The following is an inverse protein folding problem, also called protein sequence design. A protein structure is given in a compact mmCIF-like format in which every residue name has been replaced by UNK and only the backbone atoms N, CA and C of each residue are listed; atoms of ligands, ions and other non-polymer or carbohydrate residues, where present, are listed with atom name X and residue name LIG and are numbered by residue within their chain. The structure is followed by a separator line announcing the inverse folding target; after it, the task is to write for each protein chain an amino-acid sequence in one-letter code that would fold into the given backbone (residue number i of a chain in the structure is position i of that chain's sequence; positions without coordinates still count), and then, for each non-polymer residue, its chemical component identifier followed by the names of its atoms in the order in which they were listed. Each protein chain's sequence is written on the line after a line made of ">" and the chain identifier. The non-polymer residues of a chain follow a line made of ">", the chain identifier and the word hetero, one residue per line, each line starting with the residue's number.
data_IF_953318931965
#
_entry.id   IF_953318931965
#
_cell.length_a   1.000
_cell.length_b   1.000
_cell.length_c   1.000
_cell.angle_alpha   90.00
_cell.angle_beta   90.00
_cell.angle_gamma   90.00
#
_symmetry.space_group_name_H-M   'P 1'
#
loop_
_entity.id
_entity.type
_entity.pdbx_description
1 polymer ?
#
# COMPACT_ATOMS: atom_id res chain seq x y z
N UNK A 1 69.19 -137.18 25.30
CA UNK A 1 69.78 -135.79 24.63
C UNK A 1 68.21 -135.70 23.79
N UNK A 2 67.71 -136.42 23.78
CA UNK A 2 66.53 -135.54 22.87
C UNK A 2 64.97 -135.32 23.01
N UNK A 3 64.93 -136.41 24.45
CA UNK A 3 63.62 -135.28 25.29
C UNK A 3 64.08 -134.12 25.45
N UNK A 4 65.29 -133.69 25.70
CA UNK A 4 65.14 -132.57 26.20
C UNK A 4 64.97 -131.25 25.20
N UNK A 5 65.80 -131.54 24.30
CA UNK A 5 65.20 -131.16 22.86
C UNK A 5 64.12 -130.65 22.37
N UNK A 6 63.14 -132.00 22.58
CA UNK A 6 61.77 -131.31 22.25
C UNK A 6 60.85 -130.78 23.65
N UNK A 7 61.41 -130.78 24.51
CA UNK A 7 61.07 -129.78 25.55
C UNK A 7 61.18 -128.51 25.36
N UNK A 8 62.88 -128.04 25.07
CA UNK A 8 63.26 -126.72 24.95
C UNK A 8 62.40 -126.49 23.50
N UNK A 9 62.42 -126.95 22.42
CA UNK A 9 61.16 -126.74 21.16
C UNK A 9 59.96 -126.68 21.38
N UNK A 10 59.44 -127.60 21.89
CA UNK A 10 57.65 -126.90 22.38
C UNK A 10 57.65 -125.84 23.57
N UNK A 11 58.39 -125.58 24.24
CA UNK A 11 58.67 -124.32 25.14
C UNK A 11 59.03 -123.28 24.18
N UNK A 12 59.76 -123.31 23.32
CA UNK A 12 59.99 -121.68 22.45
C UNK A 12 58.83 -121.77 21.36
N UNK A 13 58.49 -122.43 20.54
CA UNK A 13 57.04 -122.64 20.26
C UNK A 13 56.35 -121.78 20.78
N UNK A 14 55.70 -122.18 22.29
CA UNK A 14 54.88 -122.16 23.02
C UNK A 14 55.22 -120.06 23.22
N UNK A 15 56.60 -120.14 23.64
CA UNK A 15 56.96 -118.58 23.48
C UNK A 15 56.47 -117.91 22.48
N UNK A 16 56.80 -118.32 20.80
CA UNK A 16 56.55 -117.54 19.97
C UNK A 16 55.23 -117.22 19.90
N UNK A 17 54.55 -117.96 19.80
CA UNK A 17 53.09 -117.58 19.65
C UNK A 17 51.99 -117.03 21.02
N UNK A 18 52.87 -116.98 21.90
CA UNK A 18 52.42 -115.72 22.56
C UNK A 18 52.91 -114.81 22.53
N UNK A 19 54.17 -114.13 21.84
CA UNK A 19 54.46 -112.96 21.70
C UNK A 19 53.95 -112.82 20.24
N UNK A 20 53.97 -113.56 19.72
CA UNK A 20 53.04 -112.79 18.25
C UNK A 20 51.58 -112.41 18.53
N UNK A 21 51.06 -113.35 19.32
CA UNK A 21 49.50 -113.05 19.97
C UNK A 21 49.43 -111.11 20.29
N UNK A 22 50.37 -111.32 20.90
CA UNK A 22 50.49 -110.18 22.73
C UNK A 22 51.03 -108.69 21.05
N UNK A 23 51.55 -108.99 20.14
CA UNK A 23 51.91 -108.45 19.33
C UNK A 23 50.64 -107.91 18.32
N UNK A 24 49.95 -108.78 18.18
CA UNK A 24 48.67 -108.66 17.20
C UNK A 24 47.81 -107.70 18.23
N UNK A 25 47.21 -108.15 19.79
CA UNK A 25 46.66 -107.53 20.71
C UNK A 25 47.27 -106.05 20.70
N UNK A 26 48.49 -105.29 20.63
CA UNK A 26 49.29 -104.09 20.86
C UNK A 26 48.59 -103.83 19.73
N UNK A 27 49.19 -104.31 18.53
CA UNK A 27 48.43 -103.54 17.57
C UNK A 27 47.03 -103.06 17.01
N UNK A 28 45.87 -104.11 17.48
CA UNK A 28 44.67 -103.67 17.92
C UNK A 28 44.31 -102.71 18.25
N UNK A 29 45.16 -102.69 19.76
CA UNK A 29 45.42 -101.49 20.76
C UNK A 29 45.77 -100.29 20.33
N UNK A 30 46.38 -100.14 19.57
CA UNK A 30 47.11 -99.20 19.03
C UNK A 30 45.70 -98.21 18.03
N UNK A 31 45.42 -99.54 16.76
CA UNK A 31 44.64 -99.18 15.85
C UNK A 31 43.68 -98.30 16.39
N UNK A 32 42.44 -98.64 17.74
CA UNK A 32 41.26 -98.97 18.10
C UNK A 32 41.76 -97.36 19.00
N UNK A 33 43.02 -96.95 19.46
CA UNK A 33 43.47 -95.61 20.34
C UNK A 33 43.35 -94.50 19.40
N UNK A 34 44.21 -95.02 18.26
CA UNK A 34 44.37 -93.90 17.18
C UNK A 34 42.76 -93.73 16.48
N UNK A 35 41.61 -94.55 16.43
CA UNK A 35 40.70 -93.99 16.09
C UNK A 35 40.03 -93.40 16.98
N UNK A 36 40.05 -93.65 18.20
CA UNK A 36 39.55 -92.79 18.98
C UNK A 36 39.95 -91.33 19.37
N UNK A 37 41.21 -90.97 19.23
CA UNK A 37 41.60 -89.53 19.08
C UNK A 37 41.17 -89.25 17.83
N UNK A 38 41.21 -89.95 16.73
CA UNK A 38 40.33 -89.39 15.24
C UNK A 38 38.81 -88.63 15.50
N UNK A 39 38.34 -89.41 16.41
CA UNK A 39 36.76 -88.89 16.76
C UNK A 39 36.67 -88.07 17.36
N UNK A 40 37.63 -87.71 18.92
CA UNK A 40 37.89 -86.48 19.85
C UNK A 40 38.11 -85.45 19.11
N UNK A 41 39.42 -85.39 17.57
CA UNK A 41 39.69 -84.61 17.03
C UNK A 41 39.08 -83.79 16.50
N UNK A 42 37.65 -84.65 15.82
CA UNK A 42 36.76 -84.46 14.96
C UNK A 42 34.77 -83.53 15.47
N UNK A 43 35.19 -84.56 17.07
CA UNK A 43 34.01 -83.59 18.05
C UNK A 43 34.75 -82.48 18.85
N UNK A 44 36.15 -82.00 18.32
CA UNK A 44 36.63 -80.80 18.96
C UNK A 44 36.41 -79.81 17.76
N UNK A 45 36.80 -80.30 16.48
CA UNK A 45 36.80 -79.24 14.98
C UNK A 45 34.47 -78.81 15.17
N UNK A 46 33.94 -79.53 15.67
CA UNK A 46 32.58 -79.38 15.31
C UNK A 46 32.32 -78.23 16.53
N UNK A 47 32.76 -78.85 17.85
CA UNK A 47 32.82 -77.78 18.82
C UNK A 47 32.90 -76.45 18.77
N UNK A 48 34.19 -76.53 17.98
CA UNK A 48 34.77 -75.15 17.93
C UNK A 48 33.71 -74.52 16.91
N UNK A 49 33.31 -75.26 15.77
CA UNK A 49 32.99 -74.61 14.87
C UNK A 49 31.24 -73.62 15.18
N UNK A 50 30.62 -74.54 16.18
CA UNK A 50 29.50 -74.70 16.68
C UNK A 50 29.31 -73.30 17.52
N UNK A 51 30.67 -73.10 18.36
CA UNK A 51 30.52 -71.72 19.27
C UNK A 51 30.86 -70.73 18.54
N UNK A 52 31.73 -70.78 17.46
CA UNK A 52 31.72 -69.83 16.30
C UNK A 52 30.90 -69.11 15.91
N UNK A 53 30.05 -70.02 15.63
CA UNK A 53 28.69 -70.02 14.77
C UNK A 53 27.46 -69.19 15.18
N UNK A 54 27.99 -69.95 16.98
CA UNK A 54 27.35 -69.19 17.94
C UNK A 54 27.46 -67.70 18.53
N UNK A 55 28.82 -67.33 18.36
CA UNK A 55 29.55 -66.00 18.85
C UNK A 55 28.77 -65.02 17.94
N UNK A 56 28.72 -65.47 16.49
CA UNK A 56 28.32 -64.83 15.43
C UNK A 56 26.50 -64.27 15.37
N UNK A 57 25.60 -65.38 15.96
CA UNK A 57 24.53 -64.97 16.21
C UNK A 57 24.49 -64.35 17.09
N UNK A 58 25.14 -64.12 18.43
CA UNK A 58 25.00 -63.52 19.40
C UNK A 58 25.07 -61.80 19.04
N UNK A 59 26.06 -62.07 18.59
CA UNK A 59 26.46 -60.61 17.60
C UNK A 59 25.71 -60.08 16.77
N UNK A 60 24.51 -60.66 15.68
CA UNK A 60 23.99 -60.39 15.31
C UNK A 60 22.67 -59.99 15.49
N UNK A 61 22.13 -60.71 16.41
CA UNK A 61 21.10 -60.61 17.72
C UNK A 61 21.05 -59.11 18.72
N UNK A 62 22.53 -58.35 19.03
CA UNK A 62 22.41 -57.73 19.82
C UNK A 62 22.78 -56.27 18.35
N UNK A 63 23.14 -56.29 17.41
CA UNK A 63 22.81 -55.68 16.30
C UNK A 63 21.13 -55.15 16.48
N UNK A 64 20.52 -56.31 16.28
CA UNK A 64 19.25 -55.97 15.70
C UNK A 64 18.59 -55.67 17.03
N UNK A 65 18.70 -55.55 18.07
CA UNK A 65 18.31 -54.75 19.20
C UNK A 65 18.32 -53.27 19.39
N UNK A 66 19.53 -52.83 19.12
CA UNK A 66 20.38 -52.09 19.10
C UNK A 66 19.52 -51.01 17.90
N UNK A 67 19.28 -51.91 16.61
CA UNK A 67 18.16 -50.89 15.63
C UNK A 67 16.69 -51.20 15.96
N UNK A 68 16.53 -52.36 16.59
CA UNK A 68 14.63 -51.66 17.54
C UNK A 68 14.83 -50.57 18.31
N UNK A 69 15.96 -50.49 18.85
CA UNK A 69 15.63 -49.39 20.29
C UNK A 69 16.02 -48.37 19.44
N UNK A 70 16.91 -47.84 18.56
CA UNK A 70 16.91 -46.76 17.85
C UNK A 70 15.90 -46.17 16.49
N UNK A 71 14.85 -47.55 16.40
CA UNK A 71 13.71 -47.14 15.85
C UNK A 71 12.45 -46.93 16.20
N UNK A 72 12.79 -47.18 18.12
CA UNK A 72 11.83 -46.93 18.85
C UNK A 72 11.96 -45.27 19.42
N UNK A 73 13.20 -45.28 19.29
CA UNK A 73 13.36 -43.83 19.66
C UNK A 73 13.16 -42.48 18.85
N UNK A 74 13.14 -43.24 17.21
CA UNK A 74 12.98 -42.56 15.79
C UNK A 74 11.50 -41.94 16.04
N UNK A 75 10.29 -43.22 16.38
CA UNK A 75 8.90 -42.96 16.10
C UNK A 75 8.45 -42.21 17.33
N UNK A 76 9.26 -42.36 18.41
CA UNK A 76 8.53 -41.01 19.65
C UNK A 76 9.03 -40.01 19.27
N UNK A 77 10.37 -39.61 18.84
CA UNK A 77 10.62 -38.28 18.34
C UNK A 77 9.57 -37.73 17.01
N UNK A 78 9.26 -38.47 16.14
CA UNK A 78 8.35 -38.34 15.10
C UNK A 78 6.78 -37.93 15.82
N UNK A 79 6.14 -38.46 16.59
CA UNK A 79 5.30 -38.21 17.58
C UNK A 79 5.19 -37.18 18.22
N UNK A 80 6.55 -36.71 18.70
CA UNK A 80 7.14 -34.93 19.48
C UNK A 80 6.72 -34.33 18.27
N UNK A 81 7.08 -34.08 16.85
CA UNK A 81 7.47 -33.41 16.44
C UNK A 81 5.68 -33.20 15.19
N UNK A 82 5.38 -34.40 15.25
CA UNK A 82 4.01 -34.12 14.99
C UNK A 82 3.21 -32.97 15.65
N UNK A 83 3.04 -33.55 16.83
CA UNK A 83 2.32 -32.73 17.96
C UNK A 83 2.49 -31.38 17.83
N UNK A 84 3.67 -30.53 17.49
CA UNK A 84 4.30 -29.45 17.70
C UNK A 84 3.80 -29.36 15.93
N UNK A 85 3.71 -29.56 15.27
CA UNK A 85 3.52 -28.87 13.84
C UNK A 85 1.99 -28.91 13.89
N UNK A 86 1.63 -29.76 14.86
CA UNK A 86 -0.19 -29.50 15.20
C UNK A 86 -0.80 -28.32 15.74
N UNK A 87 0.29 -28.24 17.08
CA UNK A 87 0.17 -26.62 17.70
C UNK A 87 0.23 -25.25 16.74
N UNK A 88 1.46 -25.40 16.04
CA UNK A 88 1.77 -24.87 15.24
C UNK A 88 0.90 -23.96 14.12
N UNK A 89 0.24 -25.44 13.63
CA UNK A 89 -0.92 -24.92 12.49
C UNK A 89 -2.03 -24.27 13.31
N UNK A 90 -2.48 -24.83 14.33
CA UNK A 90 -3.51 -24.34 15.28
C UNK A 90 -2.91 -22.87 16.15
N UNK A 91 -1.96 -22.37 16.25
CA UNK A 91 -1.84 -20.72 15.91
C UNK A 91 -1.61 -20.27 15.22
N UNK A 92 -1.11 -20.23 13.91
CA UNK A 92 -1.61 -19.93 12.74
C UNK A 92 -3.05 -20.01 12.75
N UNK A 93 -3.88 -21.02 13.00
CA UNK A 93 -5.48 -20.83 12.47
C UNK A 93 -5.66 -19.62 13.44
N UNK A 94 -5.75 -19.78 14.65
CA UNK A 94 -6.43 -19.11 15.62
C UNK A 94 -5.73 -17.43 15.30
N UNK A 95 -4.78 -16.87 15.18
CA UNK A 95 -4.10 -16.20 14.59
C UNK A 95 -4.55 -15.33 13.80
N UNK A 96 -4.84 -16.10 12.49
CA UNK A 96 -6.22 -15.60 11.54
C UNK A 96 -7.56 -14.57 11.95
N UNK A 97 -8.12 -15.25 13.66
CA UNK A 97 -9.13 -15.14 13.61
C UNK A 97 -10.46 -15.15 13.14
N UNK A 98 -10.86 -16.59 12.47
CA UNK A 98 -11.92 -16.38 11.26
C UNK A 98 -11.44 -15.40 9.80
N UNK A 99 -10.26 -14.56 9.84
CA UNK A 99 -10.30 -13.84 8.29
C UNK A 99 -10.52 -14.78 7.60
N UNK A 100 -11.83 -14.40 6.57
CA UNK A 100 -12.46 -14.80 5.20
C UNK A 100 -11.63 -14.34 4.06
N UNK A 101 -10.97 -13.91 3.82
CA UNK A 101 -9.99 -13.22 2.89
C UNK A 101 -11.06 -11.68 2.73
N UNK A 102 -11.43 -11.03 3.82
CA UNK A 102 -12.31 -10.22 3.14
C UNK A 102 -12.03 -8.60 4.17
N UNK A 103 -11.98 -7.99 3.81
CA UNK A 103 -12.22 -6.47 4.84
C UNK A 103 -12.94 -6.47 5.93
N UNK A 104 -14.27 -7.01 5.49
CA UNK A 104 -15.32 -7.09 6.51
C UNK A 104 -14.80 -7.93 7.87
N UNK A 105 -14.30 -9.05 7.52
CA UNK A 105 -13.77 -10.55 8.50
C UNK A 105 -12.86 -9.37 9.63
N UNK A 106 -12.00 -8.37 8.93
CA UNK A 106 -10.71 -7.60 9.94
C UNK A 106 -11.69 -6.28 10.60
N UNK A 107 -11.25 -6.41 11.83
CA UNK A 107 -11.85 -5.49 12.95
C UNK A 107 -10.80 -4.35 13.49
N UNK A 108 -11.01 -3.22 13.48
CA UNK A 108 -9.94 -2.15 13.72
C UNK A 108 -10.83 -1.26 14.22
N UNK A 109 -10.12 -0.41 15.34
CA UNK A 109 -10.49 -0.14 16.71
C UNK A 109 -11.08 1.85 15.68
N UNK A 110 -11.88 2.14 15.51
CA UNK A 110 -12.75 3.04 14.78
C UNK A 110 -12.39 4.56 15.84
N UNK A 111 -10.91 5.14 15.65
CA UNK A 111 -10.25 5.82 16.26
C UNK A 111 -11.04 7.29 16.34
N UNK A 112 -11.73 7.45 15.12
CA UNK A 112 -12.38 8.77 15.30
C UNK A 112 -14.22 8.95 15.14
N UNK A 113 -14.48 7.35 15.23
CA UNK A 113 -16.28 7.29 15.31
C UNK A 113 -16.86 7.94 13.99
N UNK A 114 -15.95 7.45 12.81
CA UNK A 114 -16.34 7.48 11.78
C UNK A 114 -17.74 6.49 11.43
N UNK A 115 -17.76 5.34 11.91
CA UNK A 115 -18.96 4.07 11.78
C UNK A 115 -19.63 4.11 13.17
N UNK A 116 -18.54 3.87 13.93
CA UNK A 116 -19.66 4.08 15.72
C UNK A 116 -19.38 5.29 16.17
N UNK A 117 -19.45 4.76 17.63
CA UNK A 117 -18.64 5.58 18.55
C UNK A 117 -16.96 5.97 18.98
N UNK A 118 -16.53 6.60 18.77
CA UNK A 118 -14.89 6.98 18.69
C UNK A 118 -14.08 5.71 19.84
N UNK A 119 -13.52 5.12 19.46
CA UNK A 119 -12.81 3.79 20.14
C UNK A 119 -13.33 2.76 20.06
N UNK A 120 -14.47 2.49 19.49
CA UNK A 120 -15.65 1.63 19.22
C UNK A 120 -14.92 0.85 18.43
N UNK A 121 -15.07 -0.40 18.30
CA UNK A 121 -14.51 -1.58 17.08
C UNK A 121 -15.71 -1.42 15.97
N UNK A 122 -14.97 -1.49 14.62
CA UNK A 122 -15.94 -1.49 13.51
C UNK A 122 -14.50 -2.25 12.80
N UNK A 123 -15.59 -2.96 11.29
CA UNK A 123 -14.92 -3.53 10.40
C UNK A 123 -14.25 -2.54 9.66
N UNK A 124 -12.79 -3.37 9.06
CA UNK A 124 -11.97 -2.44 8.08
C UNK A 124 -12.89 -1.68 6.75
N UNK A 125 -13.63 -2.87 6.08
CA UNK A 125 -14.64 -2.16 5.03
C UNK A 125 -15.39 -1.08 5.70
N UNK A 126 -16.23 -1.24 6.75
CA UNK A 126 -17.25 -0.19 7.03
C UNK A 126 -17.17 1.17 7.23
N UNK A 127 -15.35 1.07 7.48
CA UNK A 127 -14.61 2.17 8.04
C UNK A 127 -13.92 3.12 6.75
N UNK A 128 -13.68 1.75 5.77
CA UNK A 128 -13.32 2.37 4.49
C UNK A 128 -14.22 3.06 3.70
N UNK A 129 -15.73 2.67 4.07
CA UNK A 129 -16.88 2.90 3.09
C UNK A 129 -17.03 3.80 3.90
N UNK A 130 -16.93 4.26 5.09
CA UNK A 130 -17.60 5.58 5.84
C UNK A 130 -16.23 6.89 5.46
N UNK A 131 -14.86 6.46 5.12
CA UNK A 131 -14.31 7.48 4.57
C UNK A 131 -14.57 8.18 3.15
N UNK A 132 -14.79 6.78 2.00
CA UNK A 132 -15.19 6.98 1.15
C UNK A 132 -16.14 7.78 0.49
N UNK A 133 -17.54 7.62 1.52
CA UNK A 133 -18.52 8.10 2.05
C UNK A 133 -18.06 9.95 2.03
N UNK A 134 -17.60 10.02 3.25
CA UNK A 134 -17.18 11.35 3.34
C UNK A 134 -16.14 12.28 2.66
N UNK A 135 -15.10 11.58 1.59
CA UNK A 135 -14.70 12.19 0.62
C UNK A 135 -15.80 12.94 -0.76
N UNK A 136 -16.49 11.80 -1.09
CA UNK A 136 -16.85 11.75 -2.08
C UNK A 136 -18.47 13.05 -1.64
N UNK A 137 -18.87 12.56 -0.77
CA UNK A 137 -20.37 13.55 -0.03
C UNK A 137 -20.17 14.71 1.04
N UNK A 138 -18.91 14.69 1.60
CA UNK A 138 -18.81 15.92 2.93
C UNK A 138 -17.33 16.63 2.22
N UNK A 139 -16.53 16.39 1.88
CA UNK A 139 -15.00 16.72 2.12
C UNK A 139 -15.29 17.59 0.76
N UNK A 140 -15.71 16.98 -0.19
CA UNK A 140 -15.85 17.82 -1.89
C UNK A 140 -17.28 17.97 -2.36
N UNK A 141 -18.24 18.40 -1.68
CA UNK A 141 -19.51 18.22 -2.25
C UNK A 141 -19.62 18.33 -3.20
N UNK A 142 -20.28 17.92 -4.19
CA UNK A 142 -20.59 17.40 -5.43
C UNK A 142 -21.09 19.18 -6.23
N UNK A 143 -21.94 19.57 -5.00
CA UNK A 143 -22.16 21.55 -5.35
C UNK A 143 -21.16 22.27 -4.48
N UNK A 144 -20.20 22.33 -4.18
CA UNK A 144 -19.07 22.82 -4.41
C UNK A 144 -18.40 23.04 -5.35
N UNK A 145 -17.64 21.43 -6.03
CA UNK A 145 -16.94 21.79 -7.64
C UNK A 145 -18.38 22.51 -8.83
N UNK A 146 -19.54 21.73 -8.81
CA UNK A 146 -20.24 22.60 -9.79
C UNK A 146 -20.33 23.92 -9.67
N UNK A 147 -20.49 24.49 -8.22
CA UNK A 147 -20.94 25.81 -7.70
C UNK A 147 -19.28 26.50 -7.87
N UNK A 148 -18.06 26.16 -7.39
CA UNK A 148 -17.01 27.31 -8.23
C UNK A 148 -17.15 27.29 -9.40
N UNK A 149 -17.53 27.04 -9.92
CA UNK A 149 -17.23 27.32 -11.53
C UNK A 149 -18.41 28.22 -11.81
N UNK A 150 -19.49 28.28 -11.45
CA UNK A 150 -21.03 29.09 -11.28
C UNK A 150 -21.81 29.82 -10.65
N UNK A 151 -21.19 29.74 -9.36
CA UNK A 151 -21.96 30.39 -8.21
C UNK A 151 -21.34 31.37 -7.27
N UNK A 152 -22.01 32.48 -6.85
CA UNK A 152 -21.92 33.86 -6.30
C UNK A 152 -22.07 33.14 -4.91
N UNK A 153 -21.59 32.23 -4.47
CA UNK A 153 -21.75 31.94 -2.71
C UNK A 153 -20.68 32.25 -1.70
N UNK A 154 -20.64 33.56 -1.33
CA UNK A 154 -19.69 34.15 -0.52
C UNK A 154 -19.51 33.12 0.58
N UNK A 155 -17.81 32.57 0.66
CA UNK A 155 -17.26 31.57 1.92
C UNK A 155 -16.95 30.20 1.56
N UNK A 156 -16.88 29.99 0.07
CA UNK A 156 -16.43 28.71 -0.49
C UNK A 156 -14.81 28.84 -0.75
N UNK A 157 -13.77 27.29 -0.98
CA UNK A 157 -12.69 27.25 -0.59
C UNK A 157 -11.72 27.96 -1.81
N UNK A 158 -12.37 28.10 -2.95
CA UNK A 158 -12.09 28.36 -4.23
C UNK A 158 -12.73 29.73 -4.48
N UNK A 159 -13.59 30.57 -3.93
CA UNK A 159 -14.15 31.61 -4.45
C UNK A 159 -13.38 32.54 -4.05
N UNK A 160 -12.53 33.07 -3.20
CA UNK A 160 -12.85 34.34 -2.48
C UNK A 160 -12.08 35.05 -3.80
N UNK A 161 -10.62 34.86 -4.25
CA UNK A 161 -9.49 35.28 -4.63
C UNK A 161 -9.58 35.68 -5.95
N UNK A 162 -10.28 34.82 -6.94
CA UNK A 162 -9.92 34.79 -8.39
C UNK A 162 -11.04 35.54 -8.74
N UNK A 163 -12.21 35.16 -8.06
CA UNK A 163 -13.82 35.74 -8.80
C UNK A 163 -13.74 37.42 -8.23
N UNK A 164 -13.35 37.07 -6.98
CA UNK A 164 -13.74 38.78 -6.34
C UNK A 164 -12.47 39.21 -7.35
N UNK A 165 -11.27 39.08 -7.63
CA UNK A 165 -10.59 39.66 -8.51
C UNK A 165 -10.64 40.34 -9.91
N UNK A 166 -11.41 39.26 -11.01
CA UNK A 166 -12.37 39.39 -11.78
C UNK A 166 -13.23 40.53 -11.54
N UNK A 167 -13.82 40.33 -10.91
CA UNK A 167 -15.50 41.56 -10.39
C UNK A 167 -14.76 43.33 -9.76
N UNK A 168 -13.82 43.07 -9.05
CA UNK A 168 -12.79 44.12 -9.31
C UNK A 168 -12.58 45.04 -10.06
N UNK A 169 -11.69 43.93 -10.79
CA UNK A 169 -11.43 44.50 -12.45
C UNK A 169 -12.38 45.02 -12.83
N UNK A 170 -13.58 44.45 -13.52
CA UNK A 170 -14.26 44.65 -14.33
C UNK A 170 -14.91 45.87 -13.66
N UNK A 171 -15.63 45.54 -12.53
CA UNK A 171 -15.81 46.85 -11.91
C UNK A 171 -14.78 48.12 -11.87
N UNK A 172 -13.66 48.38 -12.05
CA UNK A 172 -12.20 49.41 -11.83
C UNK A 172 -12.83 49.49 -13.54
N UNK A 173 -12.31 48.84 -14.32
CA UNK A 173 -12.59 48.97 -16.08
C UNK A 173 -14.20 50.10 -16.42
N UNK A 174 -15.04 49.48 -15.47
CA UNK A 174 -16.23 50.07 -15.98
C UNK A 174 -16.11 51.87 -15.17
N UNK A 175 -15.29 51.94 -14.08
CA UNK A 175 -15.34 53.05 -13.18
C UNK A 175 -14.31 53.98 -14.20
N UNK A 176 -12.90 53.69 -14.42
CA UNK A 176 -12.05 54.43 -15.34
C UNK A 176 -12.58 55.25 -16.84
N UNK A 177 -13.63 53.96 -17.31
CA UNK A 177 -14.01 54.06 -18.66
C UNK A 177 -14.93 55.34 -18.37
N UNK A 178 -15.83 56.31 -17.57
CA UNK A 178 -16.70 57.33 -17.63
C UNK A 178 -15.88 58.41 -17.19
N UNK A 179 -14.84 58.47 -16.64
CA UNK A 179 -13.75 60.24 -16.30
C UNK A 179 -13.14 60.25 -17.65
N UNK A 180 -12.78 59.33 -18.16
CA UNK A 180 -11.81 60.00 -19.35
C UNK A 180 -12.23 60.33 -20.63
N UNK A 181 -13.75 60.11 -20.50
CA UNK A 181 -14.06 60.70 -21.88
C UNK A 181 -14.60 62.16 -21.54
N UNK A 182 -13.48 63.38 -22.52
CA UNK A 182 -14.73 64.28 -22.78
C UNK A 182 -16.03 63.82 -23.14
N UNK A 183 -16.71 64.25 -22.02
CA UNK A 183 -18.50 64.11 -22.22
C UNK A 183 -18.86 64.91 -23.38
N UNK A 184 -18.79 64.63 -24.49
CA UNK A 184 -19.38 64.60 -25.93
C UNK A 184 -21.38 63.71 -25.56
N UNK A 185 -21.52 64.49 -24.62
CA UNK A 185 -23.15 64.05 -24.44
C UNK A 185 -23.66 65.12 -25.62
N UNK A 186 -24.35 64.21 -26.65
CA UNK A 186 -25.01 64.70 -27.82
C UNK A 186 -26.44 65.09 -27.32
N UNK A 187 -26.84 65.99 -26.33
CA UNK A 187 -27.85 66.62 -25.62
C UNK A 187 -28.91 67.03 -27.20
N UNK A 188 -29.95 66.11 -27.56
CA UNK A 188 -30.63 66.94 -28.94
C UNK A 188 -31.21 68.41 -28.43
N UNK A 189 -31.25 68.52 -29.50
CA UNK A 189 -31.22 70.49 -29.96
C UNK A 189 -32.51 71.15 -29.30
N UNK A 190 -33.19 70.57 -28.73
CA UNK A 190 -34.49 70.93 -28.49
C UNK A 190 -34.67 71.73 -27.12
N UNK A 191 -34.63 73.36 -27.99
CA UNK A 191 -34.88 74.40 -26.51
C UNK A 191 -34.16 74.36 -25.27
N UNK A 192 -32.74 74.14 -25.19
CA UNK A 192 -32.09 74.38 -23.95
C UNK A 192 -31.97 75.74 -24.06
N UNK A 193 -31.76 76.22 -22.69
CA UNK A 193 -31.69 77.47 -22.16
C UNK A 193 -30.20 77.49 -22.25
N UNK A 194 -29.22 78.01 -22.57
CA UNK A 194 -28.17 78.02 -22.62
C UNK A 194 -27.27 78.49 -21.08
N UNK A 195 -27.68 79.27 -20.96
CA UNK A 195 -27.45 79.60 -19.03
C UNK A 195 -27.71 78.46 -17.75
N UNK A 196 -28.74 77.58 -18.49
CA UNK A 196 -28.73 75.98 -17.46
C UNK A 196 -27.42 75.16 -17.94
N UNK A 197 -26.35 75.30 -18.97
CA UNK A 197 -25.51 74.72 -19.30
C UNK A 197 -24.06 74.90 -18.69
N UNK A 198 -24.14 73.85 -17.63
CA UNK A 198 -22.87 74.19 -16.39
C UNK A 198 -21.45 73.42 -17.06
N UNK A 199 -21.22 72.85 -17.92
CA UNK A 199 -19.65 72.08 -18.30
C UNK A 199 -20.81 71.26 -19.35
N UNK A 200 -19.37 71.15 -20.22
CA UNK A 200 -19.33 70.18 -21.85
C UNK A 200 -19.37 70.77 -22.83
N UNK A 201 -19.64 69.96 -23.71
CA UNK A 201 -19.91 70.62 -25.21
C UNK A 201 -21.29 69.85 -25.24
N UNK A 202 -22.15 70.75 -26.01
CA UNK A 202 -23.37 70.98 -26.24
C UNK A 202 -23.58 71.74 -28.18
N UNK A 203 -24.59 70.98 -28.06
CA UNK A 203 -25.08 71.42 -29.60
C UNK A 203 -26.28 72.23 -29.10
N UNK A 204 -26.73 73.30 -29.66
CA UNK A 204 -28.28 74.44 -29.78
C UNK A 204 -28.60 74.59 -30.87
N UNK A 205 -30.00 74.81 -30.77
CA UNK A 205 -30.44 75.45 -31.88
C UNK A 205 -31.00 77.23 -31.54
N UNK A 206 -31.45 77.26 -32.91
CA UNK A 206 -31.87 78.93 -32.83
C UNK A 206 -33.14 78.95 -32.55
N UNK A 207 -33.47 78.31 -31.94
CA UNK A 207 -34.72 78.40 -30.87
C UNK A 207 -34.43 78.34 -29.31
N UNK A 208 -33.33 77.69 -29.08
CA UNK A 208 -32.75 78.39 -27.41
C UNK A 208 -32.80 79.23 -27.21
N UNK A 209 -33.08 79.26 -25.82
CA UNK A 209 -32.52 81.01 -24.73
C UNK A 209 -31.38 81.09 -24.35
N UNK A 210 -31.10 82.64 -24.43
CA UNK A 210 -29.83 83.47 -24.26
C UNK A 210 -28.23 82.54 -25.33
N UNK A 211 -28.93 82.51 -26.99
CA UNK A 211 -28.05 81.95 -27.74
C UNK A 211 -27.29 83.43 -28.28
N UNK A 212 -25.89 83.45 -29.04
CA UNK A 212 -25.49 84.40 -29.42
C UNK A 212 -26.05 84.95 -30.61
N UNK A 213 -26.60 84.07 -31.49
CA UNK A 213 -27.13 84.50 -32.53
C UNK A 213 -28.60 84.06 -33.11
N UNK A 214 -28.99 83.98 -33.84
CA UNK A 214 -30.10 83.06 -34.88
C UNK A 214 -29.86 82.06 -35.15
N UNK A 215 -28.79 81.48 -35.01
CA UNK A 215 -28.09 80.26 -35.59
C UNK A 215 -28.22 79.33 -34.85
N UNK A 216 -28.37 78.02 -35.25
CA UNK A 216 -27.97 76.78 -34.65
C UNK A 216 -26.18 76.82 -33.92
N UNK A 217 -25.39 75.97 -33.18
CA UNK A 217 -24.46 76.13 -33.02
C UNK A 217 -23.69 74.97 -32.08
N UNK A 218 -22.87 75.44 -31.95
CA UNK A 218 -22.00 74.54 -30.80
C UNK A 218 -21.72 75.43 -29.48
N UNK A 219 -21.90 75.05 -28.03
CA UNK A 219 -21.15 75.59 -27.11
C UNK A 219 -20.19 74.79 -26.39
N UNK A 220 -19.30 75.34 -25.66
CA UNK A 220 -18.38 74.98 -24.85
C UNK A 220 -18.85 75.44 -23.32
N UNK A 221 -19.06 74.58 -22.41
CA UNK A 221 -19.13 75.38 -21.05
C UNK A 221 -18.05 74.90 -20.05
N UNK A 222 -17.49 75.68 -19.35
CA UNK A 222 -16.47 75.38 -18.45
C UNK A 222 -16.76 76.17 -17.09
N UNK A 223 -16.87 75.70 -16.12
CA UNK A 223 -17.30 75.26 -15.16
C UNK A 223 -15.93 75.74 -14.41
N UNK A 224 -15.28 76.63 -13.65
CA UNK A 224 -14.32 77.37 -12.94
C UNK A 224 -14.38 77.15 -12.18
N UNK A 225 -15.54 77.04 -11.31
CA UNK A 225 -15.38 77.21 -9.21
C UNK A 225 -17.26 77.23 -9.44
N UNK A 226 -17.62 77.91 -7.99
CA UNK A 226 -19.14 77.91 -7.32
C UNK A 226 -19.21 79.06 -8.17
N UNK A 227 -18.68 80.46 -8.35
CA UNK A 227 -18.87 81.47 -9.19
C UNK A 227 -19.09 81.80 -10.27
N UNK A 228 -17.79 81.17 -10.73
CA UNK A 228 -17.72 81.52 -12.57
C UNK A 228 -17.89 80.22 -12.96
N UNK A 229 -18.76 80.88 -14.21
CA UNK A 229 -18.43 79.89 -15.35
C UNK A 229 -18.27 80.69 -16.68
N UNK A 230 -17.46 79.96 -17.77
CA UNK A 230 -16.57 80.71 -19.13
C UNK A 230 -17.66 80.06 -20.30
N UNK A 231 -18.47 80.20 -21.59
CA UNK A 231 -19.21 79.87 -22.00
C UNK A 231 -18.21 80.47 -23.55
N UNK A 232 -18.13 79.44 -24.34
CA UNK A 232 -17.50 79.70 -26.08
C UNK A 232 -18.79 78.98 -26.96
N UNK A 233 -19.29 79.71 -27.76
CA UNK A 233 -20.26 79.11 -28.85
C UNK A 233 -19.70 79.78 -30.29
N UNK A 234 -19.77 78.57 -30.60
CA UNK A 234 -19.75 78.94 -32.59
C UNK A 234 -20.59 78.47 -33.30
N UNK A 235 -21.18 79.42 -33.65
CA UNK A 235 -22.56 79.24 -34.57
C UNK A 235 -21.88 78.60 -35.80
N UNK A 236 -22.95 78.23 -36.78
CA UNK A 236 -22.84 77.33 -37.60
C UNK A 236 -22.40 78.29 -38.88
N UNK A 237 -22.50 79.59 -38.74
CA UNK A 237 -22.11 80.68 -39.40
C UNK A 237 -20.38 80.71 -40.10
N UNK A 238 -19.54 79.97 -38.58
CA UNK A 238 -18.59 79.98 -38.00
C UNK A 238 -18.04 81.52 -37.02
N UNK A 239 -19.22 81.89 -36.89
CA UNK A 239 -18.89 82.89 -35.75
C UNK A 239 -18.35 82.84 -34.42
N UNK A 240 -17.54 82.92 -33.73
CA UNK A 240 -17.13 82.93 -32.45
C UNK A 240 -17.38 83.92 -31.44
N UNK A 241 -18.30 83.24 -30.30
CA UNK A 241 -18.83 84.44 -29.09
C UNK A 241 -18.30 83.49 -27.62
N UNK A 242 -18.24 84.45 -26.93
CA UNK A 242 -17.82 84.50 -25.40
C UNK A 242 -18.56 85.10 -24.32
N UNK A 243 -18.91 84.76 -23.41
CA UNK A 243 -19.34 85.73 -22.53
C UNK A 243 -18.68 84.51 -21.36
N UNK A 244 -19.30 85.31 -19.74
CA UNK A 244 -19.12 84.63 -18.83
C UNK A 244 -19.79 85.21 -17.34
N UNK A 245 -20.26 83.91 -16.70
CA UNK A 245 -20.79 83.82 -15.75
C UNK A 245 -20.52 84.29 -14.42
N UNK A 246 -20.79 85.31 -13.65
CA UNK A 246 -20.04 85.57 -12.55
C UNK A 246 -21.03 85.88 -11.23
N UNK A 247 -21.22 85.09 -10.47
CA UNK A 247 -22.11 85.10 -9.07
C UNK A 247 -23.64 85.05 -9.99
N UNK A 248 -24.02 84.05 -10.84
CA UNK A 248 -25.03 83.95 -11.22
C UNK A 248 -25.49 84.88 -12.11
N UNK A 249 -25.04 85.85 -12.41
CA UNK A 249 -25.09 86.88 -13.47
C UNK A 249 -24.63 86.59 -14.68
N UNK A 250 -25.39 86.25 -15.90
CA UNK A 250 -24.46 86.45 -17.15
C UNK A 250 -23.83 88.06 -17.74
N UNK A 251 -23.01 87.91 -18.33
CA UNK A 251 -22.50 88.79 -18.93
C UNK A 251 -23.09 88.71 -20.53
N UNK A 252 -22.95 89.78 -21.24
CA UNK A 252 -23.54 90.04 -22.81
C UNK A 252 -22.36 89.03 -23.42
N UNK A 253 -23.07 88.75 -24.49
CA UNK A 253 -21.68 87.92 -25.97
C UNK A 253 -21.32 88.87 -26.05
N UNK A 254 -19.68 88.31 -26.15
CA UNK A 254 -18.63 88.83 -27.27
C UNK A 254 -18.52 88.37 -28.25
#
# INVERSE_FOLDING_TARGET
>A
NVAAFEKIQGTVNDTVQNVNQAAEDSASASHNAQAAVDSIQTAIATATEKAAAAATSATQAAGSQAAADSSKTAAAQSETNAAASAAEARQIAEGFGGFDGTAASVTATDTYGLVVAALGESTTQALIDAIANKVINELVAKSQIINNLLATVPGNALDAVQGKKLMDLYTRLNGEMKQNSFDLENKSAEQTDLNAIYSGVHRYSNRSKNIPSANNGYIIAVKRDSSMLGQIALDDSGTLYSRACVDSSWGSWK
#
